data_IF_484647369256
#
_entry.id   IF_484647369256
#
_cell.length_a   1.000
_cell.length_b   1.000
_cell.length_c   1.000
_cell.angle_alpha   90.00
_cell.angle_beta   90.00
_cell.angle_gamma   90.00
#
_symmetry.space_group_name_H-M   'P 1'
#
loop_
_entity.id
_entity.type
_entity.pdbx_description
1 polymer ?
#
# COMPACT_ATOMS: atom_id res chain seq x y z
N UNK A 1 1.13 15.13 19.58
CA UNK A 1 1.20 13.49 19.65
C UNK A 1 2.75 13.47 20.47
N UNK A 2 2.85 12.71 21.15
CA UNK A 2 4.21 12.08 21.58
C UNK A 2 5.05 11.29 20.26
N UNK A 3 6.61 11.39 20.96
CA UNK A 3 7.44 10.40 20.10
C UNK A 3 6.84 8.97 20.19
N UNK A 4 6.36 8.70 21.48
CA UNK A 4 5.96 7.15 21.35
C UNK A 4 4.80 6.62 20.39
N UNK A 5 4.07 7.44 20.00
CA UNK A 5 2.75 7.78 19.84
C UNK A 5 3.30 7.88 18.09
N UNK A 6 4.04 8.38 17.69
CA UNK A 6 4.38 8.53 16.35
C UNK A 6 4.79 6.80 15.77
N UNK A 7 5.63 6.41 16.58
CA UNK A 7 6.04 5.00 16.17
C UNK A 7 4.80 3.71 16.29
N UNK A 8 3.70 4.05 17.09
CA UNK A 8 2.81 3.40 17.30
C UNK A 8 1.73 3.21 16.16
N UNK A 9 1.87 4.60 15.40
CA UNK A 9 0.95 5.41 14.87
C UNK A 9 1.03 4.98 13.66
N UNK A 10 2.62 5.02 13.09
CA UNK A 10 3.00 4.56 11.70
C UNK A 10 3.52 2.85 12.05
N UNK A 11 3.88 2.20 12.84
CA UNK A 11 3.83 0.75 12.88
C UNK A 11 1.84 0.35 12.54
N UNK A 12 0.78 1.03 13.35
CA UNK A 12 -0.34 0.62 12.69
C UNK A 12 -1.02 0.95 11.85
N UNK A 13 0.10 1.41 10.59
CA UNK A 13 -0.29 2.07 9.62
C UNK A 13 -0.32 0.88 8.59
N UNK A 14 1.48 0.40 8.45
CA UNK A 14 1.72 -0.45 7.55
C UNK A 14 1.69 -2.04 7.85
N UNK A 15 1.25 -2.33 9.49
CA UNK A 15 0.42 -3.27 9.58
C UNK A 15 -0.97 -3.56 8.94
N UNK A 16 -1.54 -2.35 8.69
CA UNK A 16 -3.33 -2.11 7.95
C UNK A 16 -2.94 -2.53 6.84
N UNK A 17 -1.80 -1.54 5.91
CA UNK A 17 -1.92 -1.44 4.74
C UNK A 17 -0.71 -3.15 4.21
N UNK A 18 -0.13 -4.04 5.47
CA UNK A 18 0.22 -5.14 4.99
C UNK A 18 -1.15 -6.47 4.73
N UNK A 19 -2.13 -6.18 5.62
CA UNK A 19 -3.49 -6.67 6.35
C UNK A 19 -4.38 -6.43 4.86
N UNK A 20 -4.40 -5.22 3.96
CA UNK A 20 -5.17 -5.09 3.18
C UNK A 20 -4.78 -5.80 2.06
N UNK A 21 -3.22 -5.49 1.62
CA UNK A 21 -2.60 -6.11 0.73
C UNK A 21 -2.37 -7.41 0.78
N UNK A 22 -2.20 -7.91 1.82
CA UNK A 22 -2.72 -10.05 1.81
C UNK A 22 -3.85 -10.01 1.45
N UNK A 23 -5.02 -9.38 1.97
CA UNK A 23 -6.42 -9.63 1.58
C UNK A 23 -6.67 -9.56 -0.48
N UNK A 24 -5.75 -8.44 -1.05
CA UNK A 24 -6.09 -8.51 -2.01
C UNK A 24 -5.35 -9.33 -2.92
N UNK A 25 -4.47 -9.57 -2.59
CA UNK A 25 -3.94 -10.68 -3.28
C UNK A 25 -4.61 -12.05 -2.96
N UNK A 26 -5.01 -12.27 -1.87
CA UNK A 26 -5.82 -13.70 -1.79
C UNK A 26 -7.40 -13.30 -2.27
N UNK A 27 -7.57 -12.35 -3.00
CA UNK A 27 -9.18 -12.26 -3.14
C UNK A 27 -8.88 -12.72 -5.09
N UNK A 28 -8.07 -11.80 -5.41
CA UNK A 28 -8.08 -11.89 -7.26
C UNK A 28 -7.84 -13.44 -7.85
N UNK A 29 -8.78 -13.06 -8.56
CA UNK A 29 -8.95 -14.99 -9.22
C UNK A 29 -8.01 -15.33 -10.41
N UNK A 30 -7.79 -13.83 -10.79
CA UNK A 30 -6.30 -14.12 -11.96
C UNK A 30 -4.94 -14.46 -11.32
N UNK A 31 -4.17 -14.58 -11.11
CA UNK A 31 -2.54 -14.83 -10.92
C UNK A 31 -1.78 -13.57 -11.24
N UNK A 32 -1.75 -12.92 -12.51
CA UNK A 32 -1.35 -11.59 -12.86
C UNK A 32 -1.18 -10.16 -12.05
N UNK A 33 -2.54 -9.76 -11.29
CA UNK A 33 -2.53 -8.87 -10.30
C UNK A 33 -2.07 -9.04 -8.73
N UNK A 34 -1.69 -10.47 -8.44
CA UNK A 34 -1.66 -10.93 -7.16
C UNK A 34 -0.24 -10.71 -6.85
N UNK A 35 0.46 -10.65 -8.08
CA UNK A 35 2.28 -10.46 -7.24
C UNK A 35 2.44 -8.69 -7.05
N UNK A 36 1.42 -7.81 -7.49
CA UNK A 36 2.26 -6.66 -7.34
C UNK A 36 1.84 -6.54 -5.65
N UNK A 37 0.54 -7.00 -5.52
CA UNK A 37 0.29 -6.92 -4.08
C UNK A 37 0.80 -7.65 -3.20
N UNK A 38 1.54 -8.64 -3.27
CA UNK A 38 2.81 -9.36 -2.39
C UNK A 38 3.96 -8.54 -2.40
N UNK A 39 4.37 -8.09 -3.08
CA UNK A 39 5.58 -7.12 -3.35
C UNK A 39 5.26 -5.70 -2.34
N UNK A 40 3.91 -5.61 -2.66
CA UNK A 40 4.07 -4.06 -1.66
C UNK A 40 3.92 -4.49 -0.13
N UNK A 41 3.15 -6.11 -0.10
CA UNK A 41 3.24 -6.71 1.13
C UNK A 41 4.85 -6.70 2.08
N UNK A 42 5.69 -7.11 0.64
CA UNK A 42 6.97 -7.39 1.47
C UNK A 42 8.01 -5.34 1.67
N UNK A 43 7.45 -4.36 1.24
CA UNK A 43 7.77 -3.25 1.18
C UNK A 43 7.03 -2.58 2.84
N UNK A 44 5.96 -3.10 2.58
CA UNK A 44 5.41 -2.11 4.10
C UNK A 44 6.36 -3.22 5.29
N UNK A 45 6.43 -4.14 5.35
CA UNK A 45 6.99 -4.76 6.07
C UNK A 45 8.30 -4.58 6.70
N UNK A 46 9.19 -3.74 5.47
CA UNK A 46 10.54 -3.43 5.42
C UNK A 46 9.68 -1.95 6.25
N UNK A 47 9.24 -1.54 5.96
CA UNK A 47 8.80 -0.15 6.69
C UNK A 47 8.06 -0.43 8.18
N UNK A 48 7.70 -1.08 8.44
CA UNK A 48 7.25 -2.04 10.25
C UNK A 48 8.90 -2.24 10.85
N UNK A 49 9.44 -3.29 10.37
CA UNK A 49 10.72 -3.44 10.53
C UNK A 49 11.79 -2.73 11.04
N UNK A 50 11.69 -1.44 10.34
CA UNK A 50 12.37 0.06 10.29
C UNK A 50 12.00 0.64 11.43
N UNK A 51 10.51 1.20 11.75
CA UNK A 51 9.97 1.88 12.82
C UNK A 51 10.22 0.80 13.47
N UNK A 52 9.86 -0.66 14.10
CA UNK A 52 10.08 -1.62 15.50
C UNK A 52 11.88 -1.58 16.02
N UNK A 53 12.97 -0.97 14.87
CA UNK A 53 14.26 -1.47 14.97
C UNK A 53 14.74 -0.10 15.97
N UNK A 54 14.13 1.18 15.10
CA UNK A 54 14.03 2.56 15.69
C UNK A 54 13.11 2.67 17.00
N UNK A 55 12.43 2.56 17.32
CA UNK A 55 11.35 1.80 18.38
C UNK A 55 12.53 1.48 19.56
N UNK A 56 13.02 0.47 19.59
CA UNK A 56 13.97 -0.38 20.36
C UNK A 56 15.07 0.11 20.76
N UNK A 57 15.59 0.97 20.01
CA UNK A 57 16.80 1.98 19.99
C UNK A 57 16.42 3.04 21.06
N UNK A 58 15.25 3.98 21.02
CA UNK A 58 14.80 4.85 21.21
C UNK A 58 14.54 4.65 22.73
N UNK A 59 13.74 3.36 23.48
CA UNK A 59 12.83 2.73 23.96
C UNK A 59 13.39 1.48 24.76
N UNK A 60 14.35 1.13 25.17
CA UNK A 60 15.23 -0.18 25.27
C UNK A 60 14.12 -0.87 26.27
N UNK A 61 13.83 -2.05 26.14
CA UNK A 61 13.30 -2.72 27.49
C UNK A 61 12.02 -2.24 27.14
N UNK A 62 11.11 -1.53 26.16
CA UNK A 62 9.51 -1.25 26.01
C UNK A 62 8.78 -1.99 25.25
N UNK A 63 7.87 -2.53 25.58
CA UNK A 63 6.68 -2.85 24.73
C UNK A 63 5.91 -1.76 23.90
N UNK A 64 5.85 -2.06 22.55
CA UNK A 64 4.80 -1.33 21.51
C UNK A 64 3.08 -1.89 21.78
N UNK A 65 2.43 -0.80 22.65
CA UNK A 65 1.40 -1.10 22.74
C UNK A 65 0.30 -1.11 21.22
N UNK A 66 0.29 -2.03 20.98
CA UNK A 66 -0.70 -1.76 19.30
C UNK A 66 -2.06 -2.49 19.45
N UNK A 67 -3.58 -1.40 19.23
CA UNK A 67 -4.53 -1.27 19.21
C UNK A 67 -4.78 -2.04 17.94
N UNK A 68 -5.69 -3.12 17.77
CA UNK A 68 -6.26 -3.71 16.31
C UNK A 68 -7.52 -3.31 15.84
N UNK A 69 -7.26 -2.15 15.10
CA UNK A 69 -8.47 -1.68 14.48
C UNK A 69 -8.85 -2.78 13.40
N UNK A 70 -10.55 -3.17 13.28
CA UNK A 70 -10.67 -3.82 12.36
C UNK A 70 -10.49 -3.25 11.25
N UNK A 71 -10.29 -3.74 10.05
CA UNK A 71 -10.03 -3.91 8.58
C UNK A 71 -11.49 -3.31 8.39
N UNK A 72 -12.08 -2.22 8.67
CA UNK A 72 -13.12 -1.83 8.21
C UNK A 72 -13.13 -1.09 6.42
N UNK A 73 -12.09 -1.04 6.13
CA UNK A 73 -11.69 -0.62 4.42
C UNK A 73 -11.77 -0.70 3.38
N UNK A 74 -12.18 -2.39 3.38
CA UNK A 74 -12.98 -2.95 2.02
C UNK A 74 -14.52 -2.74 1.80
N UNK A 75 -15.23 -2.29 2.66
CA UNK A 75 -16.56 -2.19 2.58
C UNK A 75 -17.30 -1.07 1.18
N UNK A 76 -17.49 -2.03 0.25
CA UNK A 76 -18.04 -1.24 -0.61
C UNK A 76 -17.69 -1.44 -2.13
N UNK A 77 -16.24 -1.96 -2.08
CA UNK A 77 -15.56 -2.27 -3.33
C UNK A 77 -15.82 -3.56 -3.83
N UNK A 78 -16.14 -3.82 -5.52
CA UNK A 78 -15.92 -4.75 -6.24
C UNK A 78 -14.22 -5.41 -6.30
N UNK A 79 -14.61 -6.34 -5.74
CA UNK A 79 -13.38 -7.05 -5.84
C UNK A 79 -13.07 -8.20 -6.73
N UNK A 80 -13.97 -8.23 -7.88
CA UNK A 80 -14.05 -8.96 -8.87
C UNK A 80 -13.94 -7.74 -10.15
N UNK A 81 -13.52 -6.73 -9.88
CA UNK A 81 -13.17 -5.81 -10.96
C UNK A 81 -11.48 -5.21 -11.03
N UNK A 82 -10.66 -5.62 -11.38
CA UNK A 82 -9.09 -5.21 -11.36
C UNK A 82 -9.15 -4.08 -11.05
N UNK A 83 -9.57 -3.24 -12.01
CA UNK A 83 -8.91 -2.08 -12.51
C UNK A 83 -9.94 -1.33 -10.92
N UNK A 84 -10.62 -1.30 -10.61
CA UNK A 84 -11.60 -0.53 -9.23
C UNK A 84 -10.68 -1.02 -8.27
N UNK A 85 -9.90 -2.54 -8.22
CA UNK A 85 -9.19 -3.08 -6.97
C UNK A 85 -7.96 -2.03 -7.18
N UNK A 86 -6.87 -1.88 -8.10
CA UNK A 86 -5.99 -0.91 -8.30
C UNK A 86 -6.29 0.17 -7.98
N UNK A 87 -7.50 1.22 -8.17
CA UNK A 87 -7.74 2.43 -7.70
C UNK A 87 -8.03 2.55 -6.23
N UNK A 88 -8.42 1.55 -5.86
CA UNK A 88 -8.70 1.26 -4.69
C UNK A 88 -7.46 1.36 -3.85
N UNK A 89 -6.43 0.85 -3.94
CA UNK A 89 -5.07 0.55 -3.45
C UNK A 89 -4.47 1.89 -3.81
N UNK A 90 -4.07 2.63 -4.87
CA UNK A 90 -3.89 3.90 -5.07
C UNK A 90 -4.62 4.70 -4.14
N UNK A 91 -6.09 4.78 -3.97
CA UNK A 91 -6.34 5.85 -2.70
C UNK A 91 -5.73 5.23 -1.19
N UNK A 92 -5.64 4.47 -1.26
CA UNK A 92 -4.42 4.18 0.14
C UNK A 92 -3.01 4.60 0.50
N UNK A 93 -2.51 4.35 -0.79
CA UNK A 93 -1.19 5.15 -1.07
C UNK A 93 -1.66 6.45 -1.22
N UNK A 94 -2.22 6.98 -1.65
CA UNK A 94 -2.04 8.74 -1.21
C UNK A 94 -3.20 9.00 -0.07
N UNK A 95 -3.48 7.97 0.96
CA UNK A 95 -4.12 8.37 2.29
C UNK A 95 -2.89 8.34 3.33
N UNK A 96 -1.93 6.93 2.70
CA UNK A 96 -0.60 6.97 3.00
C UNK A 96 0.37 8.04 3.85
N UNK A 97 0.82 8.66 2.31
CA UNK A 97 1.82 9.90 1.65
C UNK A 97 1.03 10.99 2.30
N UNK A 98 -0.57 11.71 2.61
CA UNK A 98 -1.11 12.69 3.43
C UNK A 98 -0.71 12.44 4.80
N UNK A 99 -0.84 11.07 5.60
CA UNK A 99 -0.83 10.77 6.83
C UNK A 99 0.59 10.79 7.23
N UNK A 100 1.74 10.40 6.27
CA UNK A 100 2.92 10.37 6.71
C UNK A 100 3.52 12.37 6.77
N UNK A 101 2.96 13.10 5.47
CA UNK A 101 3.26 14.05 6.09
C UNK A 101 2.85 15.10 6.60
N UNK A 102 1.60 14.88 7.08
CA UNK A 102 0.85 15.37 8.14
C UNK A 102 1.40 14.89 10.04
N UNK A 103 2.04 13.75 9.85
CA UNK A 103 2.95 13.45 10.82
C UNK A 103 4.12 14.03 10.77
N UNK A 104 4.73 13.97 9.77
CA UNK A 104 5.87 15.04 10.04
C UNK A 104 6.09 16.33 10.16
N UNK A 105 5.46 17.31 9.78
CA UNK A 105 4.78 18.29 10.15
C UNK A 105 4.21 18.47 11.99
N UNK A 106 4.12 17.69 12.26
CA UNK A 106 3.41 17.73 13.94
C UNK A 106 4.54 17.28 14.83
N UNK A 107 5.89 16.26 14.44
CA UNK A 107 6.64 16.11 14.95
C UNK A 107 8.04 16.99 15.43
N UNK A 108 7.99 16.62 16.45
CA UNK A 108 9.57 17.20 16.93
C UNK A 108 10.86 17.35 16.86
N UNK A 109 10.94 15.77 16.62
CA UNK A 109 12.03 14.93 16.65
C UNK A 109 12.13 15.21 15.18
N UNK A 110 14.04 15.45 14.69
CA UNK A 110 14.12 15.68 13.69
C UNK A 110 14.60 14.18 12.39
N UNK A 111 14.69 13.27 13.60
CA UNK A 111 14.96 11.77 12.95
C UNK A 111 14.23 11.32 12.29
N UNK A 112 12.61 11.43 12.93
CA UNK A 112 11.37 11.06 12.71
C UNK A 112 10.85 11.85 11.84
N UNK A 113 11.07 13.19 11.63
CA UNK A 113 10.59 13.76 10.74
C UNK A 113 11.18 13.39 9.14
N UNK A 114 12.47 13.18 8.97
CA UNK A 114 13.00 12.81 8.11
C UNK A 114 12.81 11.08 7.35
N UNK A 115 12.38 10.51 8.48
CA UNK A 115 11.94 9.10 8.00
C UNK A 115 10.60 9.15 7.10
N UNK A 116 9.76 10.24 8.38
CA UNK A 116 7.97 10.20 7.83
C UNK A 116 8.09 10.37 6.45
N UNK A 117 9.17 11.99 6.06
CA UNK A 117 9.21 12.26 4.56
C UNK A 117 9.52 11.48 3.47
N UNK A 118 10.41 10.38 4.25
CA UNK A 118 11.22 9.19 3.40
C UNK A 118 9.96 8.38 3.13
N UNK A 119 9.01 7.77 3.92
CA UNK A 119 7.92 7.33 3.66
C UNK A 119 7.14 7.39 2.77
N UNK A 120 6.68 8.66 3.01
CA UNK A 120 5.69 9.59 2.16
C UNK A 120 6.24 9.57 0.49
N UNK A 121 7.68 9.64 0.32
CA UNK A 121 8.07 9.48 -0.83
C UNK A 121 8.27 7.97 -1.31
N UNK A 122 8.67 6.91 -0.63
CA UNK A 122 7.98 5.43 -1.06
C UNK A 122 7.00 5.07 -1.22
N UNK A 123 5.71 5.63 -0.64
CA UNK A 123 4.65 5.14 -1.01
C UNK A 123 4.22 6.08 -2.51
N UNK A 124 4.33 7.29 -2.56
CA UNK A 124 4.31 7.72 -4.34
C UNK A 124 4.91 6.97 -5.03
N UNK A 125 5.78 6.07 -4.54
CA UNK A 125 6.94 5.10 -5.48
C UNK A 125 5.84 3.97 -5.86
N UNK A 126 5.13 3.12 -4.35
CA UNK A 126 4.21 2.36 -4.34
C UNK A 126 3.04 2.52 -5.33
N UNK A 127 2.83 4.21 -5.36
CA UNK A 127 1.26 4.52 -6.35
C UNK A 127 1.82 4.23 -7.74
N UNK A 128 2.98 4.86 -8.13
CA UNK A 128 3.34 4.89 -9.22
C UNK A 128 3.64 3.43 -9.81
N UNK A 129 3.85 2.75 -8.86
CA UNK A 129 3.81 0.27 -9.73
C UNK A 129 2.23 0.39 -9.36
N UNK A 130 1.53 0.82 -8.75
CA UNK A 130 -0.17 0.51 -9.08
C UNK A 130 -0.47 1.00 -10.35
N UNK A 131 -0.20 2.35 -10.65
CA UNK A 131 -0.59 2.93 -11.87
C UNK A 131 -0.16 2.46 -13.12
N UNK A 132 0.97 1.60 -13.15
CA UNK A 132 2.06 0.78 -13.97
C UNK A 132 0.80 -0.38 -14.09
N UNK A 133 0.12 -1.34 -13.42
CA UNK A 133 -0.43 -2.02 -13.62
C UNK A 133 -1.84 -1.84 -14.46
N UNK A 134 -2.45 -0.74 -14.10
CA UNK A 134 -3.74 0.02 -14.48
C UNK A 134 -3.15 -0.28 -15.80
N UNK A 135 -2.06 0.57 -16.32
CA UNK A 135 -1.77 0.48 -17.92
C UNK A 135 -1.33 -0.73 -18.32
N UNK A 136 -0.83 -1.59 -17.83
CA UNK A 136 -0.74 -3.06 -18.57
C UNK A 136 -2.04 -4.11 -18.85
N UNK A 137 -2.94 -3.48 -17.64
CA UNK A 137 -4.40 -3.91 -17.49
C UNK A 137 -4.87 -3.61 -18.72
N UNK A 138 -5.22 -2.03 -19.24
CA UNK A 138 -6.04 -1.29 -20.19
C UNK A 138 -4.77 -1.98 -21.62
N UNK A 139 -3.44 -1.89 -22.02
CA UNK A 139 -2.80 -2.42 -22.79
C UNK A 139 -3.09 -3.76 -23.11
N UNK A 140 -3.15 -4.74 -22.46
CA UNK A 140 -3.74 -6.13 -22.74
C UNK A 140 -5.29 -6.10 -22.98
N UNK A 141 -5.81 -5.43 -22.65
CA UNK A 141 -7.36 -5.48 -23.20
C UNK A 141 -7.75 -4.99 -24.54
N UNK A 142 -6.85 -3.83 -24.93
CA UNK A 142 -6.67 -2.83 -26.29
C UNK A 142 -6.24 -3.76 -27.21
N UNK A 143 -5.23 -5.63 -26.81
CA UNK A 143 -4.78 -6.03 -27.51
C UNK A 143 -5.95 -7.04 -27.92
N UNK A 144 -6.45 -7.24 -26.95
CA UNK A 144 -7.39 -8.74 -26.51
C UNK A 144 -8.87 -8.15 -27.54
N UNK A 145 -8.96 -6.83 -28.30
CA UNK A 145 -10.19 -6.71 -29.21
C UNK A 145 -11.10 -7.79 -29.89
N UNK A 146 -11.82 -8.63 -29.47
CA UNK A 146 -12.70 -9.55 -30.80
C UNK A 146 -13.20 -9.35 -32.24
N UNK A 147 -13.37 -7.71 -32.43
CA UNK A 147 -13.58 -7.32 -33.68
C UNK A 147 -12.23 -7.50 -34.21
N UNK A 148 -10.82 -7.38 -33.68
CA UNK A 148 -9.90 -7.52 -34.63
C UNK A 148 -9.36 -8.88 -35.19
N UNK A 149 -10.49 -9.59 -34.55
CA UNK A 149 -10.19 -11.25 -34.58
C UNK A 149 -10.84 -11.52 -35.74
N UNK A 150 -11.82 -11.26 -36.24
CA UNK A 150 -12.94 -11.45 -37.22
C UNK A 150 -12.41 -10.96 -38.71
N UNK A 151 -11.35 -10.04 -38.79
CA UNK A 151 -10.55 -9.46 -39.86
C UNK A 151 -9.45 -10.57 -40.68
N UNK A 152 -9.07 -11.59 -39.54
CA UNK A 152 -8.21 -12.49 -39.76
C UNK A 152 -8.94 -13.98 -40.43
N UNK A 153 -9.80 -14.21 -40.41
CA UNK A 153 -10.97 -15.50 -40.69
C UNK A 153 -11.45 -15.81 -42.52
N UNK A 154 -10.93 -14.32 -43.23
CA UNK A 154 -11.38 -14.08 -44.44
C UNK A 154 -9.92 -14.32 -45.22
N UNK A 155 -9.68 -15.96 -45.79
CA UNK A 155 -9.43 -16.60 -46.76
C UNK A 155 -9.95 -17.98 -47.01
#
# INVERSE_FOLDING_TARGET
MTLKDSYRMVIAAEIRAQKMYQALAKSFAKPETSNVFKELVVLEQLHEEKMRSAFSREFPGQAIELQEEPVKEMQGINLTDPQEVLEFAISKEEEAVELYKNMAEQTKEPDIHNQLLQFANEEEGHKAILLSEIQRLQGALQWFDPSELTGLMED
#
